data_IF_980231307059
#
_entry.id   IF_980231307059
#
_cell.length_a   1.000
_cell.length_b   1.000
_cell.length_c   1.000
_cell.angle_alpha   90.00
_cell.angle_beta   90.00
_cell.angle_gamma   90.00
#
_symmetry.space_group_name_H-M   'P 1'
#
loop_
_entity.id
_entity.type
_entity.pdbx_description
1 polymer ?
#
# COMPACT_ATOMS: atom_id res chain seq x y z
N UNK A 1 11.06 -8.14 7.02
CA UNK A 1 11.09 -6.93 7.58
C UNK A 1 12.49 -6.69 7.41
N UNK A 2 12.92 -5.40 7.15
CA UNK A 2 14.58 -4.95 7.35
C UNK A 2 14.79 -4.22 8.62
N UNK A 3 15.77 -5.08 9.63
CA UNK A 3 16.44 -4.89 10.92
C UNK A 3 16.95 -3.99 10.78
N UNK A 4 17.79 -3.26 9.64
CA UNK A 4 18.47 -1.88 9.77
C UNK A 4 17.74 -0.87 9.10
N UNK A 5 16.44 -0.84 8.88
CA UNK A 5 15.18 0.35 8.28
C UNK A 5 14.24 0.23 9.17
N UNK A 6 14.49 0.10 10.80
CA UNK A 6 13.56 0.55 11.64
C UNK A 6 13.68 1.20 12.70
N UNK A 7 12.82 1.61 13.47
CA UNK A 7 12.28 2.49 14.81
C UNK A 7 13.73 1.24 15.99
N UNK A 8 14.42 2.19 17.33
CA UNK A 8 14.72 1.48 18.26
C UNK A 8 13.67 1.12 19.21
N UNK A 9 12.45 1.70 18.47
CA UNK A 9 11.12 0.89 19.23
C UNK A 9 10.32 -0.28 19.40
N UNK A 10 10.91 -0.84 17.56
CA UNK A 10 10.31 -1.92 16.95
C UNK A 10 11.56 -3.13 16.88
N UNK A 11 11.40 -3.57 16.92
CA UNK A 11 12.11 -5.04 16.81
C UNK A 11 11.44 -6.19 15.86
N UNK A 12 12.14 -7.00 15.04
CA UNK A 12 12.30 -8.04 14.05
C UNK A 12 12.36 -8.96 14.67
N UNK A 13 11.57 -10.21 15.27
CA UNK A 13 11.61 -11.00 16.44
C UNK A 13 11.59 -12.20 15.86
N UNK A 14 11.63 -12.88 14.48
CA UNK A 14 11.87 -13.75 13.98
C UNK A 14 12.69 -14.07 13.12
N UNK A 15 13.48 -15.25 12.65
CA UNK A 15 14.77 -15.99 11.52
C UNK A 15 14.00 -15.48 10.58
N UNK A 16 12.68 -15.33 10.11
CA UNK A 16 12.11 -15.29 8.63
C UNK A 16 11.78 -13.55 8.32
N UNK A 17 11.82 -13.01 9.57
CA UNK A 17 12.08 -11.21 9.48
C UNK A 17 10.04 -10.75 9.22
N UNK A 18 9.75 -11.49 9.39
CA UNK A 18 7.96 -11.73 9.20
C UNK A 18 7.38 -11.01 10.28
N UNK A 19 8.33 -11.37 11.82
CA UNK A 19 7.15 -10.69 13.08
C UNK A 19 7.94 -9.50 13.59
N UNK A 20 7.08 -8.72 13.66
CA UNK A 20 7.48 -7.04 14.37
C UNK A 20 6.78 -7.17 15.50
N UNK A 21 7.50 -6.54 16.80
CA UNK A 21 7.08 -6.55 18.25
C UNK A 21 7.41 -5.28 18.65
N UNK A 22 6.68 -4.24 19.55
CA UNK A 22 7.00 -3.07 19.98
C UNK A 22 7.75 -3.29 21.07
N UNK A 23 9.05 -2.52 21.71
CA UNK A 23 9.70 -2.73 22.62
C UNK A 23 9.99 -1.41 23.26
N UNK A 24 9.56 -0.20 22.83
CA UNK A 24 9.36 1.14 23.83
C UNK A 24 8.63 1.17 24.31
N UNK A 25 8.60 2.78 25.36
CA UNK A 25 7.99 3.12 26.60
C UNK A 25 6.38 3.38 26.11
N UNK A 26 5.84 3.65 25.11
CA UNK A 26 4.43 3.92 24.61
C UNK A 26 4.21 4.94 25.25
N UNK A 27 4.71 6.10 25.79
CA UNK A 27 4.22 7.28 26.13
C UNK A 27 3.35 8.06 25.48
N UNK A 28 4.10 8.56 24.28
CA UNK A 28 3.85 10.06 23.73
C UNK A 28 3.70 9.21 21.86
N UNK A 29 3.75 10.13 21.18
CA UNK A 29 3.17 10.21 19.96
C UNK A 29 5.11 9.98 19.69
N UNK A 30 5.88 9.85 19.84
CA UNK A 30 7.25 10.51 19.72
C UNK A 30 7.59 9.23 20.17
N UNK A 31 7.31 8.11 20.63
CA UNK A 31 7.59 7.22 21.15
C UNK A 31 7.17 5.86 19.84
N UNK A 32 6.16 6.65 18.92
CA UNK A 32 6.18 5.37 18.12
C UNK A 32 7.40 4.99 17.34
N UNK A 33 7.24 3.67 16.36
CA UNK A 33 8.60 3.17 15.67
C UNK A 33 7.28 2.35 14.51
N UNK A 34 8.27 2.53 13.53
CA UNK A 34 7.91 1.82 12.23
C UNK A 34 9.12 1.03 11.69
N UNK A 35 8.58 -0.02 10.72
CA UNK A 35 9.24 -0.61 10.57
C UNK A 35 8.81 -1.24 8.57
N UNK A 36 10.14 -0.63 7.62
CA UNK A 36 10.27 -0.83 6.35
C UNK A 36 10.10 -2.49 5.67
N UNK A 37 9.91 -3.01 4.94
CA UNK A 37 10.23 -3.91 4.29
C UNK A 37 11.54 -3.87 3.66
N UNK A 38 12.28 -5.35 3.60
CA UNK A 38 13.98 -5.09 2.73
C UNK A 38 14.20 -4.24 1.48
N UNK A 39 12.77 -4.35 0.63
CA UNK A 39 13.08 -4.18 -0.73
C UNK A 39 11.74 -2.70 -0.97
N UNK A 40 11.76 -1.78 -1.80
CA UNK A 40 10.55 -1.43 -2.28
C UNK A 40 9.71 -2.65 -3.19
N UNK A 41 8.35 -1.77 -3.19
CA UNK A 41 7.41 -2.46 -4.20
C UNK A 41 8.03 -2.30 -5.55
N UNK A 42 8.68 -3.41 -6.14
CA UNK A 42 8.89 -3.14 -7.82
C UNK A 42 7.51 -2.46 -8.53
N UNK A 43 8.05 -1.59 -9.40
CA UNK A 43 7.25 -0.30 -9.86
C UNK A 43 6.53 -1.02 -10.78
N UNK A 44 6.69 -2.30 -11.38
CA UNK A 44 6.10 -3.14 -12.84
C UNK A 44 5.40 -3.80 -12.69
N UNK A 45 4.78 -3.95 -11.31
CA UNK A 45 4.53 -5.62 -10.95
C UNK A 45 2.36 -5.32 -11.24
N UNK A 46 1.92 -3.81 -11.45
CA UNK A 46 1.37 -3.68 -11.53
C UNK A 46 -0.03 -3.59 -10.14
N UNK A 47 0.04 -4.61 -9.92
CA UNK A 47 -0.72 -4.48 -8.43
C UNK A 47 -0.21 -5.25 -7.13
N UNK A 48 0.22 -4.71 -6.33
CA UNK A 48 0.87 -5.25 -5.23
C UNK A 48 0.14 -5.32 -4.02
N UNK A 49 0.16 -6.79 -3.08
CA UNK A 49 -0.26 -7.25 -1.64
C UNK A 49 0.29 -7.08 -0.76
N UNK A 50 -0.33 -7.03 0.31
CA UNK A 50 0.71 -7.81 1.52
C UNK A 50 -0.63 -8.34 2.43
N UNK A 51 -0.40 -8.92 3.35
CA UNK A 51 -1.21 -8.86 4.89
C UNK A 51 -0.85 -8.85 5.96
N UNK A 52 -0.98 -8.16 7.01
CA UNK A 52 -1.08 -8.27 8.09
C UNK A 52 -1.64 -8.78 9.36
N UNK A 53 -1.20 -9.93 9.97
CA UNK A 53 -1.91 -10.15 11.12
C UNK A 53 -1.78 -9.60 12.17
N UNK A 54 -2.45 -9.47 13.24
CA UNK A 54 -2.61 -8.58 14.07
C UNK A 54 -2.50 -9.63 15.33
N UNK A 55 -0.93 -9.94 16.06
CA UNK A 55 -1.26 -11.15 16.66
C UNK A 55 -1.57 -10.77 17.89
N UNK A 56 -1.35 -9.22 18.73
CA UNK A 56 -1.56 -8.79 19.89
C UNK A 56 -1.53 -6.97 19.52
N UNK A 57 -2.86 -6.82 19.75
CA UNK A 57 -2.91 -5.24 19.85
C UNK A 57 -2.21 -4.33 20.95
N UNK A 58 -1.71 -5.37 22.03
CA UNK A 58 -0.62 -4.86 23.06
C UNK A 58 -2.09 -3.64 24.11
N UNK A 59 -1.29 -2.55 24.57
CA UNK A 59 -2.19 -1.77 25.56
C UNK A 59 -3.77 -1.41 25.14
N UNK A 60 -2.99 -0.38 23.79
CA UNK A 60 -3.88 0.47 23.72
C UNK A 60 -4.30 -0.19 21.61
N UNK A 61 -3.37 -0.43 20.96
CA UNK A 61 -4.01 -1.10 19.73
C UNK A 61 -3.12 0.49 18.78
N UNK A 62 -2.43 1.25 19.32
CA UNK A 62 -2.14 2.40 18.61
C UNK A 62 -1.33 1.37 16.85
N UNK A 63 -1.79 0.86 16.16
CA UNK A 63 -1.19 0.18 15.09
C UNK A 63 -1.50 0.70 13.89
N UNK A 64 -0.98 0.97 13.21
CA UNK A 64 -0.50 1.46 11.84
C UNK A 64 -0.38 0.48 10.78
N UNK A 65 -0.96 0.15 9.24
CA UNK A 65 -0.52 -0.69 8.46
C UNK A 65 -0.42 0.15 7.09
N UNK A 66 0.23 0.48 6.30
CA UNK A 66 0.39 0.64 5.25
C UNK A 66 1.76 1.10 4.73
N UNK A 67 1.91 1.66 4.00
CA UNK A 67 3.56 2.21 2.98
C UNK A 67 3.65 3.37 2.55
N UNK A 68 4.80 3.07 2.87
CA UNK A 68 5.61 4.95 2.75
C UNK A 68 7.00 4.48 1.95
N UNK A 69 7.48 5.91 1.76
CA UNK A 69 8.72 6.00 1.12
C UNK A 69 9.97 5.97 1.72
N UNK A 70 11.31 5.68 1.01
CA UNK A 70 12.30 5.61 1.72
C UNK A 70 12.43 6.54 3.37
N UNK A 71 12.71 7.81 2.65
CA UNK A 71 12.81 9.18 3.44
C UNK A 71 11.99 9.28 4.79
N UNK A 72 10.77 8.48 5.00
CA UNK A 72 9.80 8.79 5.79
C UNK A 72 10.52 8.45 7.19
N UNK A 73 10.33 9.63 8.44
CA UNK A 73 11.29 9.13 9.67
C UNK A 73 10.36 7.89 10.51
N UNK A 74 11.13 7.32 11.52
CA UNK A 74 10.90 5.98 11.63
C UNK A 74 10.42 6.25 12.91
N UNK A 75 10.34 7.29 13.73
CA UNK A 75 9.69 7.64 14.97
C UNK A 75 8.10 8.03 14.67
N UNK A 76 7.50 8.00 13.30
CA UNK A 76 5.89 7.91 13.10
C UNK A 76 5.28 7.68 12.54
N UNK A 77 3.82 7.15 12.95
CA UNK A 77 3.10 6.04 12.27
C UNK A 77 3.11 6.07 10.91
N UNK A 78 2.88 5.16 10.07
CA UNK A 78 2.60 5.52 8.25
C UNK A 78 1.46 6.09 8.18
N UNK A 79 1.71 7.25 7.57
CA UNK A 79 0.70 8.36 7.06
C UNK A 79 0.52 9.56 7.86
N UNK A 80 1.28 9.20 8.62
CA UNK A 80 1.50 10.66 9.48
C UNK A 80 2.53 11.92 8.42
N UNK A 81 3.62 11.31 8.17
CA UNK A 81 4.54 12.10 7.60
C UNK A 81 4.62 12.47 5.81
N UNK A 82 4.77 13.18 5.19
CA UNK A 82 4.95 13.21 3.42
C UNK A 82 5.42 12.29 2.91
N UNK A 83 4.70 11.96 1.76
CA UNK A 83 4.84 10.06 1.30
C UNK A 83 5.03 9.59 2.12
N UNK A 84 3.95 9.27 3.13
CA UNK A 84 3.47 8.05 3.91
C UNK A 84 2.21 8.12 4.46
N UNK A 85 1.37 6.91 4.35
CA UNK A 85 0.08 6.30 4.00
C UNK A 85 -0.29 5.26 5.02
N UNK A 86 -1.34 5.12 5.46
CA UNK A 86 -1.64 4.02 6.96
C UNK A 86 -3.11 4.32 6.69
N UNK A 87 -3.64 3.08 7.26
CA UNK A 87 -4.65 2.50 7.92
C UNK A 87 -4.73 2.36 9.44
N UNK A 88 -5.07 3.05 10.38
CA UNK A 88 -5.03 2.86 11.87
C UNK A 88 -6.06 1.68 12.84
N UNK A 89 -5.77 1.18 13.54
CA UNK A 89 -6.46 -0.10 14.14
C UNK A 89 -7.78 1.09 15.15
N UNK A 90 -6.85 1.96 15.92
CA UNK A 90 -7.57 2.45 17.24
C UNK A 90 -8.78 3.17 17.23
N UNK A 91 -8.61 3.95 15.84
CA UNK A 91 -9.37 5.01 14.79
C UNK A 91 -10.46 4.70 13.89
N UNK A 92 -10.05 3.38 13.09
CA UNK A 92 -10.09 3.29 12.08
C UNK A 92 -9.94 3.92 10.63
N UNK A 93 -8.90 5.16 11.16
CA UNK A 93 -9.02 5.84 9.93
C UNK A 93 -7.67 6.06 9.34
N UNK A 94 -8.04 6.80 8.03
CA UNK A 94 -6.54 6.77 6.93
C UNK A 94 -5.92 8.05 7.02
N UNK A 95 -4.28 7.79 6.77
CA UNK A 95 -3.78 9.16 7.00
C UNK A 95 -2.84 9.05 5.53
N UNK A 96 -2.64 9.97 5.33
CA UNK A 96 -2.30 10.43 4.08
C UNK A 96 -1.07 11.47 3.66
N UNK A 97 0.01 11.39 4.29
CA UNK A 97 0.93 12.77 4.61
C UNK A 97 0.50 13.39 5.44
N UNK A 98 -0.37 13.33 6.36
CA UNK A 98 -0.64 14.42 7.67
C UNK A 98 -0.77 13.46 8.60
N UNK A 99 -0.92 14.25 9.94
CA UNK A 99 -0.99 13.78 11.32
C UNK A 99 -2.17 13.86 11.73
N UNK A 100 -3.28 14.37 11.01
CA UNK A 100 -4.54 14.26 11.17
C UNK A 100 -5.54 13.00 10.37
N UNK A 101 -5.75 12.07 10.70
CA UNK A 101 -6.37 11.21 10.22
C UNK A 101 -7.95 11.61 9.66
N UNK A 102 -8.73 10.74 8.74
CA UNK A 102 -9.88 10.68 7.52
C UNK A 102 -10.41 9.36 7.93
N UNK A 103 -11.95 9.44 8.41
CA UNK A 103 -12.50 8.59 8.57
C UNK A 103 -12.92 7.49 7.05
N UNK A 104 -12.61 6.33 7.46
CA UNK A 104 -12.01 5.29 5.99
C UNK A 104 -12.82 3.81 6.64
N UNK A 105 -12.52 3.14 7.54
CA UNK A 105 -12.80 1.72 8.19
C UNK A 105 -13.00 1.34 9.14
N UNK A 106 -13.56 0.04 9.15
CA UNK A 106 -14.00 0.00 11.03
C UNK A 106 -12.12 -0.21 11.64
N UNK A 107 -12.62 -0.41 13.18
CA UNK A 107 -10.90 -0.70 14.28
C UNK A 107 -10.99 -2.22 13.41
N UNK A 108 -9.20 -1.96 14.38
CA UNK A 108 -8.44 -3.40 13.75
C UNK A 108 -8.27 -3.56 15.18
N UNK A 109 -8.09 -5.29 15.53
CA UNK A 109 -7.57 -5.65 16.59
C UNK A 109 -7.19 -7.38 16.62
N UNK A 110 -6.39 -7.28 17.53
CA UNK A 110 -6.08 -8.63 17.94
C UNK A 110 -6.85 -9.82 16.90
N UNK A 111 -6.06 -10.81 16.46
CA UNK A 111 -7.01 -12.04 15.59
C UNK A 111 -7.37 -11.30 14.14
N UNK A 112 -7.28 -9.73 14.10
CA UNK A 112 -7.95 -9.64 12.73
C UNK A 112 -6.64 -9.20 11.74
N UNK A 113 -6.95 -9.78 10.73
CA UNK A 113 -5.97 -9.67 8.99
C UNK A 113 -5.99 -8.27 8.21
N UNK A 114 -5.22 -7.49 7.81
CA UNK A 114 -5.61 -6.39 7.69
C UNK A 114 -4.65 -6.60 6.25
N UNK A 115 -5.20 -6.55 4.85
CA UNK A 115 -4.22 -6.30 4.41
C UNK A 115 -4.50 -5.06 3.21
N UNK A 116 -3.47 -4.84 2.94
CA UNK A 116 -3.18 -3.63 1.63
C UNK A 116 -2.69 -3.95 0.36
N UNK A 117 -3.46 -3.58 -0.34
CA UNK A 117 -3.37 -3.23 -2.08
C UNK A 117 -3.00 -1.94 -2.48
N UNK A 118 -2.09 -2.01 -3.88
CA UNK A 118 -1.77 -0.53 -4.31
C UNK A 118 -1.63 -1.39 -5.88
N UNK A 119 -2.34 -0.49 -6.50
CA UNK A 119 -2.64 -0.71 -7.85
C UNK A 119 -2.47 0.45 -8.40
N UNK A 120 -0.78 0.19 -9.27
CA UNK A 120 -0.10 0.83 -10.22
C UNK A 120 -0.36 1.59 -11.15
N UNK A 121 -1.18 0.95 -12.06
CA UNK A 121 -2.22 1.66 -13.39
C UNK A 121 -2.78 2.99 -12.96
N UNK A 122 -4.02 2.79 -11.83
CA UNK A 122 -4.98 3.19 -11.27
C UNK A 122 -4.09 4.08 -9.94
N UNK A 123 -3.04 4.35 -9.92
CA UNK A 123 -2.40 5.04 -8.63
C UNK A 123 -3.14 5.31 -7.45
N UNK A 124 -4.02 4.15 -7.06
CA UNK A 124 -5.12 3.88 -6.07
C UNK A 124 -4.10 2.97 -4.75
N UNK A 125 -4.62 3.20 -3.94
CA UNK A 125 -4.48 1.79 -2.61
C UNK A 125 -5.84 1.74 -2.31
N UNK A 126 -5.98 0.50 -1.65
CA UNK A 126 -7.05 0.15 -0.87
C UNK A 126 -6.65 -1.02 0.62
N UNK A 127 -7.36 -0.84 1.63
CA UNK A 127 -7.16 -2.28 2.67
C UNK A 127 -8.01 -3.44 2.35
N UNK A 128 -8.28 -4.16 3.04
CA UNK A 128 -8.71 -5.38 3.50
C UNK A 128 -9.02 -5.69 4.69
N UNK A 129 -9.87 -6.42 5.61
CA UNK A 129 -10.20 -6.63 6.54
C UNK A 129 -10.68 -7.69 6.71
N UNK A 130 -9.53 -9.04 7.39
CA UNK A 130 -10.20 -10.69 7.28
C UNK A 130 -10.77 -10.96 5.57
N UNK A 131 -10.01 -10.45 4.85
CA UNK A 131 -11.08 -11.31 3.39
C UNK A 131 -11.92 -10.09 2.38
N UNK A 132 -12.13 -9.17 3.41
CA UNK A 132 -13.18 -8.21 2.93
C UNK A 132 -12.91 -6.76 2.58
N UNK A 133 -13.06 -6.23 1.02
CA UNK A 133 -12.09 -5.05 0.94
C UNK A 133 -12.94 -3.99 1.35
N UNK A 134 -12.27 -2.88 1.91
CA UNK A 134 -12.78 -1.55 2.68
C UNK A 134 -13.26 -1.09 1.71
N UNK A 135 -12.85 -0.88 0.39
CA UNK A 135 -12.93 0.10 -0.58
C UNK A 135 -11.64 1.66 -0.91
N UNK A 136 -11.33 1.94 -1.39
CA UNK A 136 -10.65 3.05 -2.07
C UNK A 136 -10.01 3.78 -0.99
N UNK A 137 -8.85 3.69 -0.30
CA UNK A 137 -7.89 4.79 0.62
C UNK A 137 -7.70 5.50 0.39
N UNK A 138 -6.76 5.55 -0.45
CA UNK A 138 -5.86 6.94 -1.50
C UNK A 138 -6.21 6.39 -2.95
N UNK A 139 -5.68 7.65 -3.19
CA UNK A 139 -5.99 8.15 -4.85
C UNK A 139 -4.83 8.90 -5.43
N UNK A 140 -5.11 8.89 -6.85
CA UNK A 140 -3.08 9.81 -6.77
C UNK A 140 -2.14 10.00 -5.91
N UNK A 141 -1.55 8.50 -6.04
CA UNK A 141 -0.49 8.27 -5.19
C UNK A 141 1.00 9.26 -5.93
N UNK A 142 1.77 9.76 -5.47
CA UNK A 142 2.77 10.11 -5.94
C UNK A 142 3.86 9.84 -6.56
N UNK A 143 4.22 9.01 -5.92
CA UNK A 143 5.27 7.84 -6.36
C UNK A 143 5.09 6.47 -6.57
N UNK A 144 6.07 6.05 -7.07
CA UNK A 144 6.40 4.24 -6.73
C UNK A 144 7.24 3.88 -6.27
N UNK A 145 8.01 3.95 -5.31
CA UNK A 145 8.74 3.35 -4.78
C UNK A 145 8.88 3.35 -3.42
N UNK A 146 7.67 3.17 -2.91
CA UNK A 146 6.70 2.64 -1.78
C UNK A 146 7.03 1.12 -0.77
N UNK A 147 7.45 1.22 0.11
CA UNK A 147 7.93 -0.15 1.20
C UNK A 147 7.10 -0.33 1.72
N UNK A 148 6.43 -1.89 1.98
CA UNK A 148 5.27 -2.37 2.91
C UNK A 148 6.12 -1.41 4.04
N UNK A 149 4.98 -1.37 5.15
CA UNK A 149 5.43 -0.64 6.22
C UNK A 149 4.49 -0.87 7.30
N UNK A 150 4.50 -1.36 8.44
CA UNK A 150 4.20 -1.29 10.33
C UNK A 150 4.42 -0.19 11.11
N UNK A 151 3.11 0.37 11.70
CA UNK A 151 3.76 1.50 12.73
C UNK A 151 3.19 1.18 13.82
N UNK A 152 4.02 0.69 15.72
CA UNK A 152 3.41 0.56 16.80
C UNK A 152 3.81 1.24 17.37
N UNK A 153 3.03 1.65 18.61
CA UNK A 153 2.93 2.55 19.69
C UNK A 153 3.41 2.25 21.03
N UNK A 154 2.60 0.96 21.03
CA UNK A 154 2.10 0.57 22.72
C UNK A 154 3.02 -1.09 23.06
N UNK A 155 2.93 -1.36 24.05
CA UNK A 155 3.47 -1.62 24.55
C UNK A 155 2.72 -3.38 24.64
N UNK A 156 3.41 -4.50 24.09
CA UNK A 156 2.75 -5.70 23.67
C UNK A 156 1.81 -5.98 21.90
N UNK A 157 2.20 -4.37 21.78
CA UNK A 157 1.49 -4.67 20.06
C UNK A 157 2.87 -5.52 19.01
N UNK A 158 2.33 -7.09 18.97
CA UNK A 158 3.04 -7.84 17.93
C UNK A 158 1.90 -8.02 16.42
N UNK A 159 2.57 -7.62 15.67
CA UNK A 159 2.10 -8.26 14.24
C UNK A 159 2.97 -9.71 13.44
N UNK A 160 2.20 -9.89 12.59
CA UNK A 160 3.27 -10.95 11.65
C UNK A 160 2.92 -10.62 10.17
N UNK A 161 3.95 -10.60 8.99
CA UNK A 161 3.72 -10.33 7.61
C UNK A 161 3.24 -11.28 7.11
N UNK A 162 2.40 -11.19 5.98
CA UNK A 162 2.45 -11.86 4.59
C UNK A 162 2.86 -11.40 3.45
N UNK A 163 3.59 -11.45 2.86
CA UNK A 163 4.13 -11.40 1.78
C UNK A 163 4.13 -12.39 0.61
N UNK A 164 2.69 -12.70 0.54
CA UNK A 164 2.56 -14.03 -0.41
C UNK A 164 3.16 -15.86 0.01
N UNK A 165 3.73 -15.75 1.16
CA UNK A 165 4.58 -17.34 2.17
C UNK A 165 3.09 -18.14 2.06
N UNK A 166 2.32 -17.54 2.71
CA UNK A 166 1.14 -18.07 3.25
C UNK A 166 -0.01 -17.83 2.44
N UNK A 167 -1.27 -18.70 1.68
CA UNK A 167 -2.44 -17.97 1.23
C UNK A 167 -2.88 -16.89 2.01
N UNK A 168 -3.34 -15.81 1.00
CA UNK A 168 -4.22 -14.23 1.40
C UNK A 168 -5.80 -14.71 2.14
N UNK A 169 -5.95 -14.06 2.76
CA UNK A 169 -7.57 -14.26 3.09
C UNK A 169 -8.45 -13.23 1.89
N UNK A 170 -8.09 -12.32 1.13
CA UNK A 170 -8.72 -11.91 0.20
C UNK A 170 -8.14 -12.45 -0.96
N UNK A 171 -9.06 -12.94 -2.18
CA UNK A 171 -8.64 -13.40 -3.15
C UNK A 171 -8.21 -12.54 -4.00
N UNK A 172 -6.90 -11.86 -3.61
CA UNK A 172 -6.20 -10.60 -4.78
C UNK A 172 -5.83 -11.11 -5.86
N UNK A 173 -5.53 -12.72 -6.41
CA UNK A 173 -5.74 -12.63 -7.73
C UNK A 173 -6.83 -12.66 -8.44
N UNK A 174 -8.48 -12.78 -8.08
CA UNK A 174 -9.62 -12.89 -8.83
C UNK A 174 -9.63 -11.15 -9.49
N UNK A 175 -8.87 -10.46 -8.26
CA UNK A 175 -8.88 -8.79 -8.11
C UNK A 175 -7.66 -8.60 -8.80
N UNK A 176 -6.58 -8.79 -9.24
CA UNK A 176 -5.73 -8.98 -10.17
C UNK A 176 -6.06 -9.25 -11.97
N UNK A 177 -6.82 -10.47 -11.71
CA UNK A 177 -7.23 -11.04 -13.11
C UNK A 177 -7.66 -9.85 -14.12
N UNK A 178 -8.83 -8.96 -12.62
CA UNK A 178 -9.84 -8.47 -13.24
C UNK A 178 -9.11 -6.92 -13.63
N UNK A 179 -8.15 -6.69 -13.44
CA UNK A 179 -7.33 -5.58 -13.46
C UNK A 179 -6.68 -5.34 -14.65
N UNK A 180 -6.00 -6.80 -14.44
CA UNK A 180 -5.44 -7.02 -15.80
C UNK A 180 -5.86 -7.32 -17.04
N UNK A 181 -7.41 -7.81 -17.03
CA UNK A 181 -8.05 -7.92 -18.10
C UNK A 181 -8.23 -6.50 -18.84
N UNK A 182 -8.94 -5.07 -17.86
CA UNK A 182 -9.19 -3.62 -17.74
C UNK A 182 -8.05 -3.41 -18.81
N UNK A 183 -7.20 -3.55 -17.77
CA UNK A 183 -5.56 -2.34 -18.52
C UNK A 183 -5.67 -3.29 -20.38
N UNK A 184 -5.28 -4.33 -20.57
CA UNK A 184 -5.47 -4.90 -21.72
C UNK A 184 -6.10 -4.72 -23.10
N UNK A 185 -7.86 -4.25 -22.64
CA UNK A 185 -8.11 -4.46 -23.36
C UNK A 185 -8.54 -2.49 -23.45
N UNK A 186 -8.33 -1.94 -22.44
CA UNK A 186 -7.81 -0.20 -22.69
C UNK A 186 -7.29 0.01 -23.82
N UNK A 187 -5.83 -0.73 -23.38
CA UNK A 187 -4.77 -0.17 -24.04
C UNK A 187 -4.90 -0.82 -25.73
N UNK A 188 -5.63 -1.67 -25.79
CA UNK A 188 -6.31 -2.58 -27.37
C UNK A 188 -7.05 -1.57 -27.98
N UNK A 189 -7.91 -0.97 -27.12
CA UNK A 189 -8.45 0.17 -27.63
C UNK A 189 -7.73 1.49 -27.87
N UNK A 190 -7.20 1.73 -27.17
CA UNK A 190 -6.24 3.25 -27.90
C UNK A 190 -5.36 2.59 -29.03
N UNK A 191 -4.53 1.54 -29.16
CA UNK A 191 -4.29 1.38 -30.55
C UNK A 191 -4.78 1.10 -31.89
N UNK A 192 -6.15 0.84 -31.49
CA UNK A 192 -7.43 0.59 -32.43
C UNK A 192 -7.61 2.28 -33.22
N UNK A 193 -7.96 3.25 -31.85
CA UNK A 193 -8.11 4.11 -32.10
C UNK A 193 -7.18 5.25 -32.58
N UNK A 194 -5.76 4.80 -32.42
CA UNK A 194 -4.69 5.56 -33.06
C UNK A 194 -4.46 5.47 -34.49
N UNK A 195 -4.48 3.97 -34.86
CA UNK A 195 -4.68 3.68 -36.08
C UNK A 195 -5.52 4.04 -37.28
N UNK A 196 -7.21 4.12 -36.52
CA UNK A 196 -8.41 5.00 -37.15
C UNK A 196 -8.03 6.42 -37.51
N UNK A 197 -7.09 6.79 -36.49
CA UNK A 197 -6.68 8.33 -36.64
C UNK A 197 -5.95 8.35 -37.84
N UNK A 198 -5.12 7.38 -37.41
CA UNK A 198 -3.54 7.39 -38.59
C UNK A 198 -4.02 7.73 -40.21
N UNK A 199 -5.63 6.93 -40.49
CA UNK A 199 -5.96 6.27 -41.86
C UNK A 199 -6.87 7.39 -42.45
N UNK A 200 -7.43 8.40 -41.18
CA UNK A 200 -8.60 9.13 -41.43
C UNK A 200 -7.40 10.63 -42.06
N UNK A 201 -6.54 10.56 -41.25
CA UNK A 201 -5.75 12.15 -41.61
C UNK A 201 -4.77 11.09 -42.89
N UNK A 202 -4.00 10.32 -43.45
CA UNK A 202 -3.89 9.95 -44.84
C UNK A 202 -5.11 9.93 -46.07
N UNK A 203 -6.05 10.23 -45.89
CA UNK A 203 -7.26 10.40 -46.17
C UNK A 203 -7.44 11.86 -47.29
N UNK A 204 -7.31 12.78 -45.64
CA UNK A 204 -7.41 14.30 -46.14
C UNK A 204 -5.80 14.88 -46.69
N UNK A 205 -4.94 14.08 -47.60
CA UNK A 205 -4.19 15.10 -47.56
C UNK A 205 -4.15 15.51 -49.38
N UNK A 206 -4.35 16.85 -49.57
CA UNK A 206 -4.53 16.77 -51.11
C UNK A 206 -3.82 16.45 -51.73
N UNK A 207 -4.33 15.94 -52.94
CA UNK A 207 -3.21 15.83 -54.14
C UNK A 207 -2.58 16.76 -54.69
N UNK A 208 -0.79 17.00 -54.50
CA UNK A 208 -0.29 17.57 -54.74
C UNK A 208 -0.34 17.58 -56.57
N UNK A 209 -1.12 18.46 -57.26
CA UNK A 209 -1.21 18.80 -58.48
C UNK A 209 0.02 18.84 -59.01
N UNK A 210 1.14 18.33 -60.06
CA UNK A 210 2.36 18.45 -60.15
C UNK A 210 1.62 18.92 -61.75
N UNK A 211 2.46 20.21 -61.69
CA UNK A 211 2.33 21.27 -62.53
C UNK A 211 3.60 21.16 -63.34
N UNK A 212 3.34 20.76 -64.44
CA UNK A 212 4.11 20.42 -65.72
C UNK A 212 4.74 22.15 -66.26
#
# INVERSE_FOLDING_TARGET
MNKKDCSTNVTVVDDDGLIVHYNGLGARDADSGIVRSNYPIPDKVGIFYFEVEIISKGRDGLIGVGFCEKEVPLDRLPGWESKSFGYHGDDGNKFESTGTGAPYGPLFTTGDTIGCAINFFSKKAFYTKNGKNLGVAFQNLPGNDYYPTVGLRTRGEKVKFNFGLEPFKFNIEDYAETIFEIEKNNHQNEITQWYDNLIINQQQQPEVDNIE
#
